data_IF_667018875072
#
_entry.id   IF_667018875072
#
_cell.length_a   1.000
_cell.length_b   1.000
_cell.length_c   1.000
_cell.angle_alpha   90.00
_cell.angle_beta   90.00
_cell.angle_gamma   90.00
#
_symmetry.space_group_name_H-M   'P 1'
#
loop_
_entity.id
_entity.type
_entity.pdbx_description
1 polymer ?
#
# COMPACT_ATOMS: atom_id res chain seq x y z
N UNK A 1 3.79 -1.83 10.85
CA UNK A 1 4.01 -3.04 9.58
C UNK A 1 4.67 -3.29 8.98
N UNK A 2 5.13 -4.19 8.56
CA UNK A 2 5.57 -4.66 7.74
C UNK A 2 5.39 -4.91 6.06
N UNK A 3 6.32 -4.62 5.39
CA UNK A 3 6.16 -4.55 3.67
C UNK A 3 4.99 -5.75 3.47
N UNK A 4 5.52 -6.61 3.70
CA UNK A 4 4.55 -8.25 3.15
C UNK A 4 3.34 -8.27 3.97
N UNK A 5 3.20 -7.55 5.30
CA UNK A 5 1.83 -6.97 5.70
C UNK A 5 0.98 -5.94 4.99
N UNK A 6 1.83 -5.28 4.17
CA UNK A 6 0.84 -3.72 3.16
C UNK A 6 0.60 -4.31 2.11
N UNK A 7 1.58 -5.65 1.14
CA UNK A 7 1.62 -6.21 0.32
C UNK A 7 0.04 -7.27 0.43
N UNK A 8 0.07 -7.73 1.59
CA UNK A 8 -1.14 -8.77 1.69
C UNK A 8 -2.54 -7.39 1.94
N UNK A 9 -2.27 -6.62 2.54
CA UNK A 9 -3.54 -5.91 2.46
C UNK A 9 -3.98 -5.47 1.25
N UNK A 10 -2.65 -5.12 0.21
CA UNK A 10 -3.11 -4.46 -0.98
C UNK A 10 -3.95 -5.42 -1.92
N UNK A 11 -3.63 -6.93 -1.60
CA UNK A 11 -3.64 -7.79 -2.53
C UNK A 11 -5.08 -8.43 -2.07
N UNK A 12 -5.77 -7.72 -1.28
CA UNK A 12 -7.50 -8.00 -0.52
C UNK A 12 -7.98 -6.85 -0.86
N UNK A 13 -7.35 -5.85 -1.32
CA UNK A 13 -8.42 -4.50 -1.90
C UNK A 13 -8.62 -4.77 -3.52
N UNK A 14 -10.04 -5.09 -3.85
CA UNK A 14 -10.00 -5.10 -5.16
C UNK A 14 -9.77 -3.88 -6.22
N UNK A 15 -9.14 -3.59 -7.24
CA UNK A 15 -9.11 -2.77 -8.12
C UNK A 15 -9.93 -2.33 -9.11
N UNK A 16 -10.84 -2.07 -8.11
CA UNK A 16 -12.38 -1.31 -8.54
C UNK A 16 -12.74 -0.55 -7.79
N UNK A 17 -13.81 0.72 -8.30
CA UNK A 17 -13.82 2.09 -7.39
C UNK A 17 -12.98 3.17 -6.82
N UNK A 18 -13.15 3.93 -6.79
CA UNK A 18 -12.49 4.89 -6.57
C UNK A 18 -12.03 5.13 -5.08
N UNK A 19 -12.96 4.95 -4.40
CA UNK A 19 -12.44 4.67 -2.69
C UNK A 19 -11.42 3.27 -2.52
N UNK A 20 -11.56 2.17 -3.39
CA UNK A 20 -10.47 1.26 -3.44
C UNK A 20 -9.46 1.53 -4.29
N UNK A 21 -9.69 2.28 -5.27
CA UNK A 21 -8.16 3.02 -5.60
C UNK A 21 -7.35 3.87 -4.62
N UNK A 22 -8.02 4.54 -3.86
CA UNK A 22 -7.71 5.40 -3.10
C UNK A 22 -6.66 4.18 -2.31
N UNK A 23 -7.28 3.98 -1.36
CA UNK A 23 -6.75 3.01 -0.27
C UNK A 23 -5.34 2.37 -0.43
N UNK A 24 -5.49 1.67 -2.27
CA UNK A 24 -4.31 0.98 -2.82
C UNK A 24 -3.48 1.84 -2.88
N UNK A 25 -3.47 3.16 -3.14
CA UNK A 25 -2.68 4.15 -3.46
C UNK A 25 -1.95 4.26 -1.93
N UNK A 26 -2.80 4.95 -0.86
CA UNK A 26 -2.53 4.96 0.23
C UNK A 26 -1.24 3.89 0.89
N UNK A 27 -1.40 2.64 0.66
CA UNK A 27 -0.93 1.69 1.05
C UNK A 27 0.69 1.11 0.11
N UNK A 28 0.18 1.81 -1.44
CA UNK A 28 1.52 1.57 -1.92
C UNK A 28 2.59 2.96 -2.30
N UNK A 29 2.30 3.47 -1.55
CA UNK A 29 2.73 5.00 -0.83
C UNK A 29 3.77 4.29 0.38
N UNK A 30 2.95 4.10 1.42
CA UNK A 30 3.76 3.46 2.74
C UNK A 30 4.36 2.00 1.99
N UNK A 31 4.71 1.46 1.03
CA UNK A 31 5.23 0.10 0.86
C UNK A 31 6.77 0.88 -0.25
N UNK A 32 6.34 2.16 -0.51
CA UNK A 32 7.74 2.77 -1.66
C UNK A 32 8.40 3.32 -0.53
N UNK A 33 7.96 4.01 0.85
CA UNK A 33 8.84 4.68 1.56
C UNK A 33 9.39 3.49 2.34
N UNK A 34 8.74 2.15 2.85
CA UNK A 34 9.49 1.64 3.46
C UNK A 34 10.67 0.80 2.24
N UNK A 35 10.37 0.67 1.16
CA UNK A 35 11.67 0.19 0.61
C UNK A 35 12.72 1.07 0.52
N UNK A 36 12.49 1.98 0.68
CA UNK A 36 13.28 3.26 0.45
C UNK A 36 13.98 3.81 1.92
N UNK A 37 13.99 2.86 2.60
CA UNK A 37 14.05 3.31 4.34
C UNK A 37 13.41 4.11 5.12
N UNK A 38 12.62 4.64 4.69
CA UNK A 38 11.26 5.49 4.99
C UNK A 38 12.11 7.00 5.26
N UNK A 39 12.68 7.43 4.83
CA UNK A 39 13.48 8.57 4.57
C UNK A 39 12.95 9.64 3.86
N UNK A 40 12.66 10.67 4.66
CA UNK A 40 12.57 12.03 3.85
C UNK A 40 13.71 12.50 2.98
#
# INVERSE_FOLDING_TARGET
MTIEELKAALDRIPNKGSINKARRLQIQKKIFELMNGGIA
#
